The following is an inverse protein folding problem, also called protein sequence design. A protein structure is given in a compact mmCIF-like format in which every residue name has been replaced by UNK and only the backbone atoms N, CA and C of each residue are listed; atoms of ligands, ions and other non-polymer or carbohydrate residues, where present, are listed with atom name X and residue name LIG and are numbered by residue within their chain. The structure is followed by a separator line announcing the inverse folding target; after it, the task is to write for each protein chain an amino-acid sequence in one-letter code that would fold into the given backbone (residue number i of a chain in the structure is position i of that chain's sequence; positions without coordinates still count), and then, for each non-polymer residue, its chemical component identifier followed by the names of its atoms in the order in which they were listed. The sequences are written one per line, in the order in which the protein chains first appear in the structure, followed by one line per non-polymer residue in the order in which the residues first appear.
data_IF_500268064704
#
_entry.id   IF_500268064704
#
_cell.length_a   1.000
_cell.length_b   1.000
_cell.length_c   1.000
_cell.angle_alpha   90.00
_cell.angle_beta   90.00
_cell.angle_gamma   90.00
#
_symmetry.space_group_name_H-M   'P 1'
#
loop_
_entity.id
_entity.type
_entity.pdbx_description
1 polymer ?
#
# COMPACT_ATOMS: atom_id res chain seq x y z
N UNK A 1 25.40 -5.50 -4.02
CA UNK A 1 25.11 -4.82 -5.02
C UNK A 1 23.90 -4.52 -4.59
N UNK A 2 23.06 -2.87 -4.48
CA UNK A 2 22.15 -2.82 -4.65
C UNK A 2 21.54 -2.96 -5.86
N UNK A 3 20.50 -3.81 -6.69
CA UNK A 3 19.73 -3.81 -7.52
C UNK A 3 19.49 -3.02 -8.59
N UNK A 4 19.55 -3.16 -9.95
CA UNK A 4 19.36 -2.00 -10.94
C UNK A 4 18.45 -1.77 -11.12
N UNK A 5 17.82 -1.14 -11.68
CA UNK A 5 16.20 -1.11 -12.57
C UNK A 5 15.97 -1.71 -13.74
N UNK A 6 17.18 -2.25 -14.25
CA UNK A 6 17.07 -2.89 -15.41
C UNK A 6 17.36 -3.90 -15.36
N UNK A 7 17.75 -4.44 -13.73
CA UNK A 7 18.17 -6.11 -13.52
C UNK A 7 16.66 -6.48 -13.26
N UNK A 8 16.18 -5.60 -12.27
CA UNK A 8 14.78 -6.01 -11.99
C UNK A 8 13.33 -5.90 -12.97
N UNK A 9 13.65 -4.95 -14.06
CA UNK A 9 12.91 -5.10 -14.79
C UNK A 9 13.00 -6.48 -16.00
N UNK A 10 14.47 -6.67 -16.15
CA UNK A 10 14.88 -7.94 -16.87
C UNK A 10 14.40 -8.95 -16.25
N UNK A 11 13.73 -9.08 -15.02
CA UNK A 11 13.62 -10.74 -14.26
C UNK A 11 12.11 -10.56 -14.26
N UNK A 12 11.15 -9.13 -14.22
CA UNK A 12 10.29 -9.46 -14.15
C UNK A 12 9.52 -9.27 -16.06
N UNK A 13 9.94 -9.57 -16.76
CA UNK A 13 9.77 -10.01 -17.99
C UNK A 13 9.96 -11.04 -18.38
N UNK A 14 10.81 -12.03 -17.57
CA UNK A 14 10.94 -13.06 -17.58
C UNK A 14 9.50 -13.87 -16.99
N UNK A 15 8.79 -13.37 -16.01
CA UNK A 15 7.77 -14.14 -15.75
C UNK A 15 6.28 -13.15 -15.71
N UNK A 16 6.27 -11.95 -16.08
CA UNK A 16 4.96 -11.65 -16.04
C UNK A 16 4.82 -10.35 -17.45
N UNK A 17 4.25 -9.91 -18.28
CA UNK A 17 3.90 -9.04 -19.76
C UNK A 17 4.25 -7.85 -18.64
N UNK A 18 5.03 -6.90 -18.74
CA UNK A 18 5.35 -5.63 -18.04
C UNK A 18 5.54 -4.96 -18.75
N UNK A 19 4.79 -3.43 -18.06
CA UNK A 19 4.61 -2.28 -18.83
C UNK A 19 5.59 -1.59 -18.12
N UNK A 20 6.35 -0.69 -18.77
CA UNK A 20 7.22 0.57 -18.46
C UNK A 20 6.73 1.93 -18.78
N UNK A 21 6.78 2.89 -17.84
CA UNK A 21 6.18 4.35 -18.04
C UNK A 21 7.74 4.62 -18.18
N UNK A 22 8.07 5.73 -18.68
CA UNK A 22 8.84 6.62 -18.78
C UNK A 22 8.93 8.22 -19.11
N UNK A 23 9.59 8.80 -18.71
CA UNK A 23 10.00 9.94 -19.22
C UNK A 23 10.73 10.04 -20.44
N UNK A 24 10.80 11.49 -20.87
CA UNK A 24 11.16 11.51 -22.43
C UNK A 24 12.82 11.39 -22.57
N UNK A 25 13.68 11.41 -21.54
CA UNK A 25 14.64 10.89 -21.27
C UNK A 25 15.04 9.52 -20.86
N UNK A 26 13.98 9.02 -20.22
CA UNK A 26 14.09 7.10 -19.76
C UNK A 26 15.02 7.07 -18.61
N UNK A 27 15.02 8.47 -17.57
CA UNK A 27 15.62 8.31 -16.56
C UNK A 27 14.62 8.40 -15.40
N UNK A 28 13.19 9.05 -15.45
CA UNK A 28 12.46 8.60 -14.05
C UNK A 28 11.69 7.45 -15.08
N UNK A 29 11.28 6.32 -14.39
CA UNK A 29 11.02 4.95 -15.09
C UNK A 29 9.70 4.17 -14.11
N UNK A 30 8.76 3.48 -14.47
CA UNK A 30 8.14 3.13 -13.55
C UNK A 30 7.73 1.84 -14.03
N UNK A 31 7.87 0.69 -13.29
CA UNK A 31 7.78 -0.70 -14.23
C UNK A 31 5.89 -1.45 -13.53
N UNK A 32 5.16 -1.74 -14.00
CA UNK A 32 3.76 -2.37 -13.42
C UNK A 32 3.44 -3.66 -14.39
N UNK A 33 2.76 -4.25 -13.89
CA UNK A 33 2.23 -6.01 -14.42
C UNK A 33 1.23 -5.83 -13.92
N UNK A 34 0.19 -5.88 -15.15
CA UNK A 34 -1.12 -5.86 -15.58
C UNK A 34 -1.55 -7.28 -14.44
N UNK A 35 -0.72 -8.48 -15.18
CA UNK A 35 -1.18 -9.82 -14.02
C UNK A 35 -1.72 -10.02 -12.96
N UNK A 36 -0.79 -8.74 -12.17
CA UNK A 36 -1.00 -8.92 -10.89
C UNK A 36 -1.36 -7.79 -10.73
N UNK A 37 -2.30 -7.12 -10.84
CA UNK A 37 -3.97 -6.22 -10.53
C UNK A 37 -3.39 -5.02 -11.09
N UNK A 38 -2.53 -4.78 -12.31
CA UNK A 38 -1.85 -3.36 -12.18
C UNK A 38 -0.76 -2.94 -11.23
N UNK A 39 -0.06 -3.82 -10.22
CA UNK A 39 0.58 -3.32 -9.53
C UNK A 39 1.85 -2.98 -9.67
N UNK A 40 2.30 -1.88 -9.60
CA UNK A 40 3.64 -0.58 -9.64
C UNK A 40 5.05 -1.70 -8.92
N UNK A 41 5.73 -2.30 -9.55
CA UNK A 41 6.63 -3.27 -8.94
C UNK A 41 7.73 -2.06 -8.71
N UNK A 42 8.44 -1.51 -9.21
CA UNK A 42 9.14 -0.88 -8.69
C UNK A 42 9.37 0.19 -9.84
N UNK A 43 10.25 1.48 -9.57
CA UNK A 43 10.42 2.73 -10.06
C UNK A 43 12.01 3.22 -10.11
N UNK A 44 12.44 4.22 -10.74
CA UNK A 44 13.69 4.39 -10.43
C UNK A 44 13.94 6.02 -11.32
N UNK A 45 14.62 6.73 -10.89
CA UNK A 45 15.10 7.85 -11.28
C UNK A 45 16.45 8.56 -12.59
N UNK A 46 16.94 7.01 -12.45
CA UNK A 46 18.46 6.85 -12.90
C UNK A 46 18.52 5.77 -14.22
N UNK A 47 17.40 5.97 -15.30
CA UNK A 47 17.39 4.97 -16.00
C UNK A 47 17.49 3.61 -15.32
N UNK A 48 17.90 2.34 -16.75
CA UNK A 48 18.06 1.36 -16.41
C UNK A 48 19.30 0.77 -15.41
N UNK A 49 20.28 2.13 -15.11
CA UNK A 49 21.56 1.70 -14.46
C UNK A 49 21.28 2.24 -12.85
N UNK A 50 20.07 3.02 -12.99
CA UNK A 50 19.62 3.74 -11.35
C UNK A 50 18.65 2.46 -10.64
N UNK A 51 19.08 3.33 -9.16
CA UNK A 51 18.50 2.41 -7.92
C UNK A 51 17.15 1.76 -8.47
N UNK A 52 16.86 0.50 -7.93
CA UNK A 52 15.20 0.13 -8.41
C UNK A 52 14.56 0.19 -6.69
N UNK A 53 13.51 1.14 -6.51
CA UNK A 53 13.39 1.88 -5.39
C UNK A 53 12.42 0.49 -4.87
N UNK A 54 11.51 -0.48 -5.56
CA UNK A 54 10.79 -1.42 -4.69
C UNK A 54 11.14 -2.35 -4.20
N UNK A 55 10.33 -2.78 -3.65
CA UNK A 55 10.69 -4.63 -2.84
C UNK A 55 10.33 -5.55 -3.65
N UNK A 56 11.14 -5.98 -4.35
CA UNK A 56 10.39 -7.66 -4.92
C UNK A 56 10.76 -8.90 -4.71
N UNK A 57 10.07 -9.56 -4.53
CA UNK A 57 10.33 -11.07 -3.67
C UNK A 57 10.48 -12.00 -4.67
N UNK A 58 11.98 -11.94 -5.16
CA UNK A 58 12.16 -12.91 -6.24
C UNK A 58 11.82 -13.96 -6.20
N UNK A 59 12.07 -14.76 -5.60
CA UNK A 59 11.77 -16.05 -4.98
C UNK A 59 10.42 -16.84 -5.36
N UNK A 60 9.77 -15.70 -4.74
CA UNK A 60 8.19 -15.90 -4.57
C UNK A 60 7.79 -15.94 -6.27
N UNK A 61 8.47 -14.76 -6.93
CA UNK A 61 7.71 -14.67 -8.17
C UNK A 61 8.08 -15.67 -8.94
N UNK A 62 9.48 -16.54 -8.95
CA UNK A 62 9.98 -17.22 -9.81
C UNK A 62 9.26 -18.34 -9.55
N UNK A 63 8.48 -19.16 -8.41
CA UNK A 63 8.06 -19.84 -7.66
C UNK A 63 6.47 -20.02 -8.72
N UNK A 64 6.41 -21.29 -9.27
CA UNK A 64 5.58 -20.98 -10.72
C UNK A 64 3.52 -21.00 -9.55
N UNK A 65 4.17 -22.35 -8.43
CA UNK A 65 2.48 -22.58 -7.37
C UNK A 65 2.28 -21.20 -6.67
N UNK A 66 1.33 -20.60 -6.37
CA UNK A 66 0.39 -19.69 -5.85
C UNK A 66 1.00 -19.88 -4.25
N UNK A 67 0.74 -19.12 -3.58
CA UNK A 67 0.64 -19.38 -2.01
C UNK A 67 -0.66 -19.59 -1.54
N UNK A 68 -0.81 -20.71 -0.85
CA UNK A 68 -2.31 -20.61 -0.22
C UNK A 68 -3.37 -18.95 -0.15
N UNK A 69 -2.66 -18.57 1.21
CA UNK A 69 -3.52 -17.27 1.67
C UNK A 69 -3.53 -15.72 0.66
N UNK A 70 -1.70 -15.70 0.19
CA UNK A 70 -1.71 -14.38 -0.60
C UNK A 70 -0.07 -14.79 -1.39
N UNK A 71 -0.10 -14.06 -2.33
CA UNK A 71 0.74 -13.93 -3.07
C UNK A 71 1.79 -12.59 -2.77
N UNK A 72 2.74 -12.78 -1.94
CA UNK A 72 3.34 -11.32 -1.73
C UNK A 72 4.84 -11.37 -2.39
N UNK A 73 4.11 -10.80 -3.61
CA UNK A 73 5.32 -10.27 -4.56
C UNK A 73 6.16 -9.56 -4.28
N UNK A 74 5.63 -8.32 -3.88
CA UNK A 74 6.34 -7.21 -3.41
C UNK A 74 5.41 -6.09 -3.77
N UNK A 75 6.57 -4.97 -4.52
CA UNK A 75 5.86 -3.79 -5.30
C UNK A 75 5.55 -2.03 -4.37
N UNK A 76 5.75 -1.47 -5.18
CA UNK A 76 5.76 0.05 -4.35
C UNK A 76 4.33 0.40 -4.49
N UNK A 77 3.21 -0.24 -5.55
CA UNK A 77 1.93 0.07 -5.20
C UNK A 77 1.06 -0.88 -5.59
N UNK A 78 0.27 -1.59 -4.50
CA UNK A 78 -0.73 -2.71 -5.00
C UNK A 78 -2.50 -1.67 -4.70
N UNK A 79 -2.64 -2.51 -5.48
CA UNK A 79 -4.32 -2.14 -4.89
C UNK A 79 -5.19 -2.97 -4.31
N UNK A 80 -5.90 -2.67 -3.40
CA UNK A 80 -6.54 -3.55 -2.60
C UNK A 80 -7.81 -3.27 -2.27
N UNK A 81 -9.06 -3.71 -1.67
CA UNK A 81 -9.35 -3.74 -1.10
C UNK A 81 -9.59 -4.02 0.42
N UNK A 82 -10.45 -3.19 1.21
CA UNK A 82 -10.78 -3.35 2.59
C UNK A 82 -12.24 -3.54 2.71
N UNK A 83 -12.73 -4.13 4.34
CA UNK A 83 -12.12 -4.67 5.43
C UNK A 83 -11.25 -5.93 5.17
N UNK A 84 -9.95 -6.19 5.68
CA UNK A 84 -9.33 -7.50 5.68
C UNK A 84 -9.84 -8.33 7.26
N UNK A 85 -10.96 -7.92 8.08
CA UNK A 85 -10.93 -8.77 8.88
C UNK A 85 -12.15 -7.60 9.28
N UNK A 86 -13.43 -8.75 10.23
CA UNK A 86 -14.38 -8.51 10.88
C UNK A 86 -15.78 -8.99 10.17
N UNK A 87 -16.85 -8.67 10.69
CA UNK A 87 -18.02 -9.24 10.05
C UNK A 87 -18.59 -8.51 8.80
N UNK A 88 -17.83 -7.71 7.71
CA UNK A 88 -17.76 -7.14 6.74
C UNK A 88 -16.87 -7.63 5.71
N UNK A 89 -15.73 -8.07 6.13
CA UNK A 89 -14.50 -8.67 5.81
C UNK A 89 -14.76 -9.91 4.44
N UNK A 90 -14.11 -9.15 3.12
CA UNK A 90 -14.52 -10.13 1.82
C UNK A 90 -13.02 -10.84 2.19
N UNK A 91 -12.25 -11.35 2.89
CA UNK A 91 -11.30 -12.19 2.65
C UNK A 91 -11.92 -13.37 3.58
N UNK A 92 -12.68 -13.71 4.39
CA UNK A 92 -13.06 -14.79 5.42
C UNK A 92 -14.83 -14.88 4.14
N UNK A 93 -14.71 -16.23 4.18
CA UNK A 93 -16.13 -17.34 4.05
C UNK A 93 -17.25 -16.59 4.95
N UNK A 94 -18.50 -16.77 4.18
CA UNK A 94 -19.74 -16.13 5.59
C UNK A 94 -19.68 -17.21 6.53
N UNK A 95 -19.44 -16.88 8.09
CA UNK A 95 -19.26 -17.54 9.07
C UNK A 95 -18.03 -18.11 9.85
N UNK A 96 -17.16 -17.87 8.56
CA UNK A 96 -15.74 -18.41 9.24
C UNK A 96 -15.25 -17.70 10.41
N UNK A 97 -14.09 -18.33 10.52
CA UNK A 97 -13.42 -17.85 12.07
C UNK A 97 -12.53 -17.07 11.56
N UNK A 98 -12.02 -15.82 12.93
CA UNK A 98 -11.46 -14.90 12.04
C UNK A 98 -10.19 -15.46 12.26
N UNK A 99 -9.49 -16.51 11.78
CA UNK A 99 -8.11 -16.78 11.74
C UNK A 99 -7.47 -16.83 10.51
N UNK A 100 -6.34 -17.17 10.61
CA UNK A 100 -5.12 -17.38 9.35
C UNK A 100 -5.74 -18.15 8.20
N UNK A 101 -5.85 -19.69 9.38
CA UNK A 101 -6.33 -20.57 8.20
C UNK A 101 -7.98 -20.50 7.48
N UNK A 102 -8.71 -19.95 7.88
CA UNK A 102 -9.58 -19.27 7.26
C UNK A 102 -9.78 -17.80 6.37
N UNK A 103 -8.66 -17.04 6.19
CA UNK A 103 -8.17 -16.04 5.79
C UNK A 103 -7.61 -16.39 4.70
N UNK A 104 -8.44 -16.27 3.11
CA UNK A 104 -8.18 -15.30 2.04
C UNK A 104 -8.02 -14.49 1.05
N UNK A 105 -7.15 -14.41 0.33
CA UNK A 105 -7.55 -13.39 -0.63
C UNK A 105 -7.96 -13.53 -1.90
N UNK A 106 -9.15 -13.20 -2.29
CA UNK A 106 -10.10 -13.13 -3.22
C UNK A 106 -9.11 -13.09 -4.63
N UNK A 107 -9.40 -14.19 -5.51
CA UNK A 107 -8.99 -14.29 -6.51
C UNK A 107 -8.63 -13.06 -7.21
N UNK A 108 -9.45 -12.32 -7.52
CA UNK A 108 -9.91 -10.77 -8.61
C UNK A 108 -8.74 -10.15 -7.58
N UNK A 109 -8.39 -10.35 -6.36
CA UNK A 109 -7.23 -9.20 -6.13
C UNK A 109 -5.69 -9.73 -6.05
N UNK A 110 -5.56 -11.55 -5.99
CA UNK A 110 -4.51 -12.07 -6.24
C UNK A 110 -3.67 -12.55 -6.86
N UNK A 111 -4.55 -13.40 -7.77
CA UNK A 111 -4.32 -14.60 -9.04
C UNK A 111 -4.88 -14.12 -10.47
N UNK A 112 -6.19 -13.06 -10.50
CA UNK A 112 -6.52 -12.64 -11.59
C UNK A 112 -5.99 -11.14 -12.29
N UNK A 113 -5.78 -11.42 -13.41
CA UNK A 113 -5.56 -10.27 -14.37
C UNK A 113 -6.13 -8.88 -14.32
N UNK A 114 -6.17 -7.51 -14.26
CA UNK A 114 -6.48 -6.36 -14.28
C UNK A 114 -6.30 -6.19 -16.25
N UNK A 115 -7.51 -6.29 -16.91
CA UNK A 115 -7.55 -5.83 -18.14
C UNK A 115 -6.73 -4.71 -18.50
N UNK A 116 -5.54 -4.48 -19.72
CA UNK A 116 -4.84 -3.47 -19.78
C UNK A 116 -5.66 -2.59 -20.90
N UNK A 117 -6.25 -1.50 -20.44
CA UNK A 117 -7.37 -0.58 -21.41
C UNK A 117 -6.63 -0.05 -22.75
N UNK A 118 -5.47 0.67 -21.79
CA UNK A 118 -4.63 1.51 -22.45
C UNK A 118 -3.30 1.85 -21.54
N UNK A 119 -2.46 2.09 -22.74
CA UNK A 119 -1.10 2.02 -22.52
C UNK A 119 -0.36 3.27 -23.23
N UNK A 120 0.45 3.97 -22.64
CA UNK A 120 1.46 4.76 -23.07
C UNK A 120 2.39 5.38 -23.28
N UNK A 121 3.42 6.17 -22.86
CA UNK A 121 4.52 6.13 -22.69
C UNK A 121 4.48 6.74 -21.21
N UNK A 122 4.00 7.32 -20.74
CA UNK A 122 3.63 8.30 -19.22
C UNK A 122 2.45 7.67 -18.56
N UNK A 123 1.91 6.85 -19.26
CA UNK A 123 0.24 6.20 -18.07
C UNK A 123 -0.20 5.07 -18.94
N UNK A 124 -0.81 3.99 -17.80
CA UNK A 124 -1.45 2.86 -18.25
C UNK A 124 -2.70 2.76 -17.57
N UNK A 125 -3.96 2.49 -18.33
CA UNK A 125 -5.25 2.64 -17.89
C UNK A 125 -5.33 0.97 -17.72
N UNK A 126 -5.98 0.83 -16.52
CA UNK A 126 -6.61 -0.89 -16.06
C UNK A 126 -7.30 -0.88 -15.82
N UNK A 127 -8.49 -2.16 -15.80
CA UNK A 127 -9.88 -2.16 -15.66
C UNK A 127 -9.98 -3.66 -15.11
N UNK A 128 -11.28 -4.18 -14.07
CA UNK A 128 -11.04 -5.76 -13.92
C UNK A 128 -12.77 -5.31 -13.31
N UNK A 129 -13.62 -6.25 -13.60
CA UNK A 129 -14.96 -6.30 -12.99
C UNK A 129 -14.69 -7.57 -12.30
N UNK A 130 -14.81 -7.79 -10.91
CA UNK A 130 -15.25 -8.85 -10.15
C UNK A 130 -16.47 -8.81 -8.81
N UNK A 131 -16.64 -9.90 -8.68
CA UNK A 131 -17.70 -10.10 -7.56
C UNK A 131 -17.25 -10.89 -6.30
N UNK A 132 -17.43 -9.93 -5.14
CA UNK A 132 -16.61 -10.81 -3.86
C UNK A 132 -18.12 -10.44 -3.12
N UNK A 133 -17.99 -11.50 -2.03
CA UNK A 133 -19.23 -11.85 -0.95
C UNK A 133 -18.13 -11.50 0.32
N UNK A 134 -18.86 -10.91 1.08
CA UNK A 134 -17.71 -10.65 2.60
C UNK A 134 -18.87 -11.76 3.77
N UNK A 135 -17.96 -12.05 4.61
CA UNK A 135 -18.39 -12.89 5.82
C UNK A 135 -19.90 -12.94 6.17
N UNK A 136 -20.59 -11.57 6.44
CA UNK A 136 -22.23 -11.69 6.69
C UNK A 136 -22.97 -11.93 5.31
N UNK A 137 -22.46 -11.90 4.28
CA UNK A 137 -23.40 -12.78 2.84
C UNK A 137 -23.87 -11.79 2.19
N UNK A 138 -23.27 -10.64 2.16
CA UNK A 138 -23.72 -9.51 1.41
C UNK A 138 -22.85 -9.82 0.61
N UNK A 139 -23.16 -9.61 -1.36
CA UNK A 139 -22.67 -10.02 -2.60
C UNK A 139 -22.49 -8.31 -3.25
N UNK A 140 -21.27 -8.09 -3.84
CA UNK A 140 -20.67 -6.21 -4.27
C UNK A 140 -20.30 -7.44 -5.47
N UNK A 141 -20.94 -6.32 -6.78
CA UNK A 141 -20.83 -6.51 -8.31
C UNK A 141 -20.03 -5.23 -8.24
N UNK A 142 -18.67 -5.70 -8.69
CA UNK A 142 -17.92 -4.00 -8.60
C UNK A 142 -17.61 -3.89 -9.75
N UNK A 143 -16.91 -2.68 -10.21
CA UNK A 143 -15.74 -2.51 -11.28
C UNK A 143 -14.64 -1.86 -10.79
N UNK A 144 -13.44 -2.03 -10.75
CA UNK A 144 -12.70 -1.45 -10.56
C UNK A 144 -11.74 -0.66 -11.69
N UNK A 145 -11.48 0.58 -11.55
CA UNK A 145 -10.51 1.15 -12.65
C UNK A 145 -9.00 1.60 -12.12
N UNK A 146 -8.34 1.21 -12.91
CA UNK A 146 -7.01 2.10 -11.93
C UNK A 146 -6.00 1.92 -13.07
N UNK A 147 -5.46 3.88 -12.96
CA UNK A 147 -4.82 4.45 -14.02
C UNK A 147 -3.32 4.15 -12.94
N UNK A 148 -2.45 4.86 -13.64
CA UNK A 148 -0.81 4.52 -13.22
C UNK A 148 -0.43 6.08 -13.97
N UNK A 149 0.30 7.14 -13.46
CA UNK A 149 0.71 8.06 -14.23
C UNK A 149 2.12 8.53 -13.89
N UNK A 150 3.13 8.31 -14.69
CA UNK A 150 4.16 9.07 -14.06
C UNK A 150 3.93 10.60 -14.44
N UNK A 151 4.53 11.08 -13.31
CA UNK A 151 4.20 12.69 -12.85
C UNK A 151 5.77 13.01 -12.82
N UNK A 152 6.36 14.56 -12.95
CA UNK A 152 7.21 15.45 -13.15
C UNK A 152 7.72 15.77 -11.51
N UNK A 153 8.78 14.52 -10.86
CA UNK A 153 8.92 14.91 -9.43
C UNK A 153 8.93 16.35 -8.56
N UNK A 154 9.74 17.26 -9.81
CA UNK A 154 9.59 18.79 -9.25
C UNK A 154 8.17 19.31 -9.36
N UNK A 155 7.85 18.88 -9.89
CA UNK A 155 5.92 19.62 -10.13
C UNK A 155 5.27 18.62 -8.92
N UNK A 156 5.95 17.73 -8.70
CA UNK A 156 4.67 17.34 -7.19
C UNK A 156 5.26 17.89 -6.04
N UNK A 157 7.15 17.95 -5.65
CA UNK A 157 7.53 18.77 -4.80
C UNK A 157 7.20 19.98 -4.73
N UNK A 158 7.32 20.81 -5.67
CA UNK A 158 6.51 22.38 -6.09
C UNK A 158 5.06 22.68 -5.40
N UNK A 159 4.17 21.16 -5.69
CA UNK A 159 2.98 21.14 -4.96
C UNK A 159 2.66 21.33 -3.39
N UNK A 160 3.85 20.42 -3.02
CA UNK A 160 3.90 20.12 -1.65
C UNK A 160 4.72 21.52 -0.81
N UNK A 161 5.16 22.49 -1.60
CA UNK A 161 6.20 23.37 -1.42
C UNK A 161 7.46 23.19 -0.87
N UNK A 162 7.60 22.09 -1.55
CA UNK A 162 9.26 21.68 -1.38
C UNK A 162 10.26 21.40 -2.90
N UNK A 163 10.99 22.29 -2.89
CA UNK A 163 12.33 21.72 -3.66
C UNK A 163 12.93 20.75 -3.72
N UNK A 164 12.93 20.19 -5.02
CA UNK A 164 13.89 19.21 -5.13
C UNK A 164 15.44 19.61 -5.30
N UNK A 165 16.24 18.97 -4.19
CA UNK A 165 17.30 19.49 -4.28
C UNK A 165 18.44 19.43 -5.20
N UNK A 166 19.61 20.61 -5.39
CA UNK A 166 20.99 20.07 -6.36
C UNK A 166 21.60 18.84 -6.32
N UNK A 167 21.25 18.11 -7.10
CA UNK A 167 22.43 16.79 -7.23
C UNK A 167 21.10 15.40 -6.72
N UNK A 168 20.07 15.57 -6.78
CA UNK A 168 18.52 14.80 -5.95
C UNK A 168 17.97 14.59 -7.07
N UNK A 169 18.17 13.43 -7.39
CA UNK A 169 17.36 12.88 -8.54
C UNK A 169 15.72 12.29 -7.84
N UNK A 170 14.60 12.26 -8.48
CA UNK A 170 13.36 12.42 -8.01
C UNK A 170 12.30 11.35 -9.26
N UNK A 171 12.24 10.63 -8.97
CA UNK A 171 10.37 9.67 -9.76
C UNK A 171 9.66 10.18 -9.07
N UNK A 172 8.35 10.02 -9.78
CA UNK A 172 7.39 10.46 -9.18
C UNK A 172 5.73 9.60 -9.80
N UNK A 173 5.15 8.77 -9.37
CA UNK A 173 4.02 8.60 -10.26
C UNK A 173 2.79 8.57 -9.07
N UNK A 174 1.61 8.47 -10.23
CA UNK A 174 0.65 8.34 -9.16
C UNK A 174 -0.97 7.23 -9.65
N UNK A 175 -1.38 6.97 -8.49
CA UNK A 175 -2.58 5.87 -8.94
C UNK A 175 -3.42 6.20 -8.89
N UNK A 176 -4.59 6.62 -9.76
CA UNK A 176 -5.90 6.64 -9.31
C UNK A 176 -6.85 5.39 -9.33
N UNK A 177 -7.51 5.74 -8.47
CA UNK A 177 -8.31 3.98 -8.12
C UNK A 177 -9.81 4.41 -8.24
N UNK A 178 -10.47 3.63 -8.55
CA UNK A 178 -12.39 3.99 -8.67
C UNK A 178 -12.88 2.81 -7.88
N UNK A 179 -13.79 2.42 -7.25
CA UNK A 179 -14.70 1.30 -7.30
C UNK A 179 -15.76 1.74 -7.55
N UNK A 180 -16.32 1.48 -8.59
CA UNK A 180 -17.87 1.31 -8.96
C UNK A 180 -18.93 0.20 -8.48
N UNK A 181 -20.00 0.40 -8.01
CA UNK A 181 -20.87 -0.66 -7.66
C UNK A 181 -21.71 -0.60 -8.65
N UNK A 182 -21.47 -2.10 -9.87
CA UNK A 182 -22.17 -2.53 -10.97
C UNK A 182 -23.11 -3.15 -11.09
N UNK A 183 -23.50 -3.53 -9.69
CA UNK A 183 -24.58 -4.27 -8.89
C UNK A 183 -26.13 -3.21 -8.94
N UNK A 184 -26.64 -4.69 -9.00
CA UNK A 184 -28.45 -3.43 -8.81
C UNK A 184 -28.68 -3.03 -7.53
N UNK A 185 -28.24 -3.56 -6.41
CA UNK A 185 -28.33 -2.96 -4.90
C UNK A 185 -27.14 -2.04 -4.67
N UNK A 186 -27.51 -1.27 -3.71
CA UNK A 186 -26.95 0.09 -3.10
C UNK A 186 -25.90 -0.97 -2.03
N UNK A 187 -25.12 -0.52 -1.65
CA UNK A 187 -24.17 -0.81 -0.53
C UNK A 187 -24.36 -0.27 0.92
N UNK A 188 -24.85 -1.18 1.87
CA UNK A 188 -24.99 -0.04 2.94
C UNK A 188 -24.01 -0.52 4.28
N UNK A 189 -24.43 0.20 4.89
CA UNK A 189 -23.58 0.18 6.35
C UNK A 189 -23.41 -0.70 7.06
N UNK A 190 -24.83 -1.11 6.90
CA UNK A 190 -25.48 -2.28 8.11
C UNK A 190 -25.09 -3.63 7.24
N UNK A 191 -24.71 -3.33 5.84
CA UNK A 191 -24.68 -5.09 5.12
C UNK A 191 -22.88 -5.10 4.85
N UNK A 192 -22.70 -3.47 5.08
CA UNK A 192 -21.14 -3.60 4.91
C UNK A 192 -20.76 -2.78 3.63
N UNK A 193 -19.32 -1.94 3.49
CA UNK A 193 -18.93 -1.35 2.87
C UNK A 193 -17.59 -1.69 2.30
N UNK A 194 -17.17 -1.01 1.36
CA UNK A 194 -15.76 -1.75 0.89
C UNK A 194 -14.85 -0.27 1.21
N UNK A 195 -13.75 -0.67 1.14
CA UNK A 195 -12.81 0.52 1.12
C UNK A 195 -11.60 0.44 -0.49
N UNK A 196 -11.05 1.26 -0.53
CA UNK A 196 -9.93 1.22 -1.33
C UNK A 196 -9.01 1.45 -0.58
N UNK A 197 -7.83 0.47 -0.42
CA UNK A 197 -6.66 0.57 -0.10
C UNK A 197 -5.29 0.16 -0.68
N UNK A 198 -4.59 1.41 -0.89
CA UNK A 198 -3.26 0.85 -1.60
C UNK A 198 -2.14 0.18 -0.71
N UNK A 199 -1.18 -0.49 -0.58
CA UNK A 199 -0.18 -0.91 -0.42
C UNK A 199 1.08 -1.13 -0.98
N UNK A 200 1.77 -0.24 -0.16
CA UNK A 200 3.04 -0.85 -0.82
C UNK A 200 4.40 -1.26 0.19
N UNK A 201 4.85 -1.78 -0.56
CA UNK A 201 6.34 -2.60 -0.12
C UNK A 201 7.75 -1.96 -0.19
N UNK A 202 8.51 -1.61 0.45
CA UNK A 202 9.90 -0.96 -0.04
C UNK A 202 10.93 -1.86 1.09
N UNK A 203 12.04 -1.75 0.14
CA UNK A 203 12.88 -2.68 1.15
C UNK A 203 13.41 -2.37 2.44
N UNK A 204 13.69 -2.77 2.94
CA UNK A 204 14.15 -2.73 4.91
C UNK A 204 15.79 -2.44 4.52
N UNK A 205 15.88 -1.45 5.55
CA UNK A 205 17.27 -1.79 5.98
C UNK A 205 17.67 -1.15 7.50
N UNK A 206 18.98 -1.77 8.46
CA UNK A 206 18.84 -1.63 9.50
C UNK A 206 18.71 -0.18 10.14
N UNK A 207 18.51 0.55 8.91
CA UNK A 207 18.83 2.18 9.44
C UNK A 207 17.42 3.59 8.76
N UNK A 208 16.71 1.85 7.95
CA UNK A 208 15.11 2.60 7.40
C UNK A 208 14.25 3.05 8.70
N UNK A 209 13.74 4.22 8.45
CA UNK A 209 12.58 4.89 9.52
C UNK A 209 11.08 5.53 8.12
N UNK A 210 10.40 4.58 9.31
CA UNK A 210 8.99 5.38 8.11
C UNK A 210 8.67 6.75 9.44
N UNK A 211 8.07 7.71 8.74
CA UNK A 211 7.92 8.95 9.40
C UNK A 211 6.79 9.54 9.24
N UNK A 212 5.49 9.43 10.29
CA UNK A 212 4.38 9.76 9.88
C UNK A 212 3.56 10.83 10.56
N UNK A 213 3.81 11.82 9.80
CA UNK A 213 2.94 13.33 10.47
C UNK A 213 1.99 12.76 10.83
N UNK A 214 1.21 13.74 12.29
CA UNK A 214 -0.06 13.43 12.83
C UNK A 214 -0.89 14.62 13.24
N UNK A 215 -2.32 15.23 13.36
CA UNK A 215 -2.22 16.35 13.72
C UNK A 215 -2.36 15.96 15.45
N UNK A 216 -1.40 17.16 15.71
CA UNK A 216 -1.49 17.41 17.60
C UNK A 216 -2.75 17.64 18.47
N UNK A 217 -3.19 18.00 19.14
CA UNK A 217 -4.08 17.84 20.35
C UNK A 217 -4.85 17.03 21.09
N UNK A 218 -5.61 17.64 21.94
CA UNK A 218 -5.71 16.79 22.99
C UNK A 218 -6.68 15.24 22.69
N UNK A 219 -6.39 14.31 22.93
CA UNK A 219 -7.16 13.05 22.67
C UNK A 219 -8.45 12.68 22.82
N UNK A 220 -9.31 13.18 23.78
CA UNK A 220 -10.47 13.61 23.73
C UNK A 220 -11.27 13.92 22.43
N UNK A 221 -10.61 15.34 21.68
CA UNK A 221 -10.99 15.55 20.49
C UNK A 221 -11.10 14.49 19.13
N UNK A 222 -9.68 14.09 19.18
CA UNK A 222 -9.07 13.47 18.13
C UNK A 222 -8.75 12.30 18.34
N UNK A 223 -9.04 11.32 19.16
CA UNK A 223 -8.53 9.93 19.73
C UNK A 223 -7.19 9.60 19.87
N UNK A 224 -6.70 8.68 19.94
CA UNK A 224 -5.12 7.81 19.76
C UNK A 224 -4.49 9.05 18.71
N UNK A 225 -3.30 9.04 19.15
CA UNK A 225 -2.22 9.42 18.41
C UNK A 225 -1.46 8.32 17.33
N UNK A 226 -1.71 6.97 17.78
CA UNK A 226 -1.36 6.20 16.87
C UNK A 226 -2.56 4.45 17.69
N UNK A 227 -2.66 3.58 16.76
CA UNK A 227 -2.75 2.19 17.33
C UNK A 227 -1.64 1.20 16.67
N UNK A 228 -0.92 1.21 17.80
CA UNK A 228 0.21 0.10 18.01
C UNK A 228 0.39 -1.43 18.44
N UNK A 229 -1.17 -2.16 18.26
CA UNK A 229 -1.48 -3.01 19.08
C UNK A 229 -2.12 -3.70 18.12
N UNK A 230 -1.77 -3.68 17.24
CA UNK A 230 -2.27 -5.02 16.04
C UNK A 230 -1.71 -6.43 16.22
N UNK A 231 0.26 -6.69 16.77
CA UNK A 231 0.53 -7.90 16.69
C UNK A 231 1.11 -7.44 17.64
N UNK A 232 0.72 -7.17 18.79
CA UNK A 232 1.17 -6.82 20.45
C UNK A 232 1.68 -5.29 20.23
N UNK A 233 1.67 -4.66 21.65
CA UNK A 233 2.32 -3.26 21.83
C UNK A 233 3.40 -3.03 21.32
N UNK A 234 4.00 -2.12 20.08
CA UNK A 234 4.94 -2.09 19.32
C UNK A 234 6.25 -1.82 20.30
N UNK A 235 7.45 -2.33 20.68
CA UNK A 235 8.21 -1.74 21.79
C UNK A 235 8.70 -0.72 21.21
N UNK A 236 9.36 0.26 22.56
CA UNK A 236 9.56 1.21 22.52
C UNK A 236 11.04 2.15 22.11
N UNK A 237 11.74 1.26 21.53
CA UNK A 237 12.94 1.20 20.92
C UNK A 237 12.93 1.39 19.61
N UNK A 238 11.35 0.81 18.91
CA UNK A 238 10.72 1.16 17.66
C UNK A 238 9.82 1.69 17.23
N UNK A 239 9.10 2.07 18.41
CA UNK A 239 8.08 3.30 17.97
C UNK A 239 8.46 4.44 18.64
N UNK A 240 9.48 5.78 18.19
CA UNK A 240 8.79 7.17 18.93
C UNK A 240 7.70 7.83 18.90
N UNK A 241 7.11 8.44 19.59
CA UNK A 241 6.05 9.73 19.37
C UNK A 241 6.96 11.02 19.47
N UNK A 242 7.40 12.30 18.62
CA UNK A 242 7.38 13.32 18.81
C UNK A 242 6.20 14.05 18.72
N UNK A 243 5.36 14.89 20.20
CA UNK A 243 4.39 15.04 20.11
C UNK A 243 4.21 16.97 19.49
N UNK A 244 5.91 17.08 20.31
CA UNK A 244 5.76 18.55 19.91
C UNK A 244 6.27 18.73 18.42
N UNK A 245 6.33 18.01 17.58
CA UNK A 245 6.92 18.04 16.73
C UNK A 245 5.33 17.42 15.55
N UNK A 246 4.63 16.74 15.99
CA UNK A 246 3.71 16.34 15.26
C UNK A 246 4.06 14.62 14.19
N UNK A 247 5.17 14.10 15.11
CA UNK A 247 5.94 13.05 14.16
C UNK A 247 6.07 12.09 14.85
N UNK A 248 5.16 10.52 13.85
CA UNK A 248 6.05 9.25 14.45
C UNK A 248 7.18 9.21 13.17
N UNK A 249 7.86 8.19 14.44
CA UNK A 249 9.21 7.92 14.06
C UNK A 249 9.27 6.03 14.29
N UNK A 250 9.03 5.30 13.41
CA UNK A 250 8.67 4.15 13.14
C UNK A 250 9.67 3.17 12.40
N UNK A 251 11.04 2.27 13.52
CA UNK A 251 12.03 1.64 12.45
C UNK A 251 11.59 0.40 11.27
N UNK A 252 11.71 0.31 10.26
CA UNK A 252 11.40 -0.42 9.03
C UNK A 252 12.69 -1.68 8.93
N UNK A 253 12.48 -2.08 9.74
CA UNK A 253 14.53 -2.70 9.53
C UNK A 253 13.88 -4.29 9.44
N UNK A 254 12.82 -4.57 9.05
CA UNK A 254 12.59 -6.20 9.27
C UNK A 254 12.68 -6.98 9.85
N UNK A 255 13.17 -6.94 11.33
CA UNK A 255 13.65 -7.40 12.21
C UNK A 255 12.36 -7.75 13.84
N UNK A 256 11.48 -6.90 13.41
CA UNK A 256 10.02 -7.72 14.00
C UNK A 256 8.84 -7.09 13.77
N UNK A 257 7.94 -8.22 13.55
CA UNK A 257 6.79 -8.29 13.16
C UNK A 257 5.77 -6.89 13.59
N UNK A 258 5.74 -5.67 13.10
CA UNK A 258 5.41 -5.14 14.04
C UNK A 258 4.30 -4.06 13.06
N UNK A 259 2.97 -3.33 13.27
CA UNK A 259 1.86 -2.52 12.86
C UNK A 259 1.68 -1.36 13.62
N UNK A 260 2.08 0.03 12.84
CA UNK A 260 0.61 1.33 13.57
C UNK A 260 -0.32 1.43 12.98
N UNK A 261 -1.13 2.43 13.06
CA UNK A 261 -2.49 2.54 12.99
C UNK A 261 -2.62 4.36 12.66
N UNK A 262 -3.01 5.42 12.43
CA UNK A 262 -3.07 6.65 12.53
C UNK A 262 -4.71 6.73 12.25
N UNK A 263 -5.34 7.06 12.97
CA UNK A 263 -7.19 7.43 12.72
C UNK A 263 -7.43 8.68 11.72
N UNK A 264 -8.75 8.78 12.05
CA UNK A 264 -8.81 9.88 10.03
C UNK A 264 -8.65 11.41 11.09
N UNK A 265 -8.90 11.77 12.19
CA UNK A 265 -8.85 12.71 12.96
C UNK A 265 -7.45 13.14 13.76
N UNK A 266 -6.27 12.34 13.52
CA UNK A 266 -4.96 12.14 13.46
C UNK A 266 -3.97 12.47 12.16
N UNK A 267 -4.56 11.51 10.82
CA UNK A 267 -3.59 11.56 9.95
C UNK A 267 -3.36 12.84 9.10
N UNK A 268 -2.63 13.16 8.84
CA UNK A 268 -2.33 13.97 7.17
C UNK A 268 -2.04 13.34 6.37
N UNK A 269 -2.23 13.71 4.86
CA UNK A 269 -2.49 13.55 3.51
C UNK A 269 -1.05 12.54 2.86
N UNK A 270 0.01 13.04 4.01
CA UNK A 270 1.48 12.60 3.43
C UNK A 270 1.64 11.68 4.57
N UNK A 271 2.82 10.70 4.31
CA UNK A 271 3.47 9.82 4.99
C UNK A 271 5.57 9.27 4.41
N UNK A 272 6.11 9.05 4.57
CA UNK A 272 7.20 8.45 3.98
C UNK A 272 8.04 7.98 4.95
N UNK A 273 9.32 7.50 4.32
CA UNK A 273 10.26 6.93 4.82
C UNK A 273 11.62 7.24 4.66
N UNK A 274 12.90 7.30 5.44
CA UNK A 274 14.05 7.43 5.04
C UNK A 274 15.28 6.61 5.32
N UNK A 275 15.72 6.12 4.50
CA UNK A 275 17.03 5.47 4.38
C UNK A 275 18.07 5.90 3.99
N UNK A 276 19.18 6.15 5.16
CA UNK A 276 20.42 6.87 5.32
C UNK A 276 21.27 5.28 4.62
N UNK A 277 20.98 4.59 4.60
CA UNK A 277 22.43 3.38 3.90
C UNK A 277 22.09 3.51 2.32
N UNK A 278 20.75 3.93 1.69
CA UNK A 278 20.42 3.75 0.10
C UNK A 278 20.67 5.63 -0.24
N UNK A 279 20.50 6.45 0.77
CA UNK A 279 20.26 7.74 0.39
C UNK A 279 19.01 8.29 -0.12
N UNK A 280 17.74 6.94 0.24
CA UNK A 280 16.56 7.12 -0.69
C UNK A 280 15.66 7.59 0.87
N UNK A 281 14.85 8.55 -0.03
CA UNK A 281 13.65 9.21 0.80
C UNK A 281 12.19 9.26 -0.25
N UNK A 282 11.73 8.16 0.59
CA UNK A 282 10.33 8.12 -0.21
C UNK A 282 9.05 8.87 0.74
N UNK A 283 8.30 9.37 -0.48
CA UNK A 283 7.18 10.14 0.17
C UNK A 283 5.72 9.63 -0.50
N UNK A 284 5.07 9.23 0.41
CA UNK A 284 3.53 8.80 -0.25
C UNK A 284 2.75 10.32 0.03
N UNK A 285 1.83 10.61 -0.88
CA UNK A 285 0.57 11.36 -0.77
C UNK A 285 -0.64 10.53 -1.16
N UNK A 286 -1.58 11.00 -0.66
CA UNK A 286 -3.00 10.20 -0.22
C UNK A 286 -4.36 11.53 -0.45
N UNK A 287 -5.21 11.00 -1.27
CA UNK A 287 -6.38 11.86 -1.02
C UNK A 287 -7.25 11.94 0.70
N UNK A 288 -7.13 12.97 1.66
CA UNK A 288 -7.80 13.25 2.53
C UNK A 288 -8.67 14.30 2.44
N UNK A 289 -9.71 13.68 2.79
CA UNK A 289 -11.23 15.02 2.56
C UNK A 289 -10.79 15.65 3.85
N UNK A 290 -10.75 16.84 4.15
CA UNK A 290 -10.63 18.03 5.06
C UNK A 290 -11.77 17.55 6.19
N UNK A 291 -12.99 16.91 5.86
CA UNK A 291 -13.40 16.29 7.12
C UNK A 291 -13.52 14.99 6.96
N UNK A 292 -12.28 14.09 7.56
CA UNK A 292 -12.07 12.90 7.40
C UNK A 292 -13.36 12.22 7.58
N UNK A 293 -14.09 11.41 6.98
CA UNK A 293 -15.16 10.21 7.62
C UNK A 293 -15.03 9.06 8.19
N UNK A 294 -15.50 7.87 8.14
CA UNK A 294 -15.10 6.71 8.65
C UNK A 294 -14.71 5.74 7.82
N UNK A 295 -13.45 5.32 8.57
CA UNK A 295 -12.95 4.18 7.75
C UNK A 295 -13.15 2.44 7.74
N UNK A 296 -13.32 1.75 6.95
CA UNK A 296 -13.49 0.22 7.62
C UNK A 296 -12.66 -0.53 8.59
N UNK A 297 -13.05 -0.81 9.61
CA UNK A 297 -12.17 -1.53 10.41
C UNK A 297 -11.91 -3.02 10.10
N UNK A 298 -10.21 -3.49 9.79
CA UNK A 298 -9.62 -4.66 9.58
C UNK A 298 -9.12 -5.39 10.79
N UNK A 299 -9.44 -5.48 11.76
CA UNK A 299 -9.56 -6.40 13.12
C UNK A 299 -10.14 -7.38 12.86
N UNK A 300 -9.24 -8.99 12.40
CA UNK A 300 -9.82 -9.95 12.49
C UNK A 300 -10.59 -10.38 13.80
N UNK A 301 -11.67 -9.61 14.34
CA UNK A 301 -12.63 -10.08 14.87
C UNK A 301 -14.14 -9.75 14.89
N UNK A 302 -15.18 -10.03 15.31
CA UNK A 302 -16.18 -9.28 15.10
C UNK A 302 -16.31 -7.73 15.90
N UNK A 303 -16.78 -6.72 15.38
CA UNK A 303 -16.23 -5.48 15.55
C UNK A 303 -17.86 -4.55 16.32
N UNK A 304 -17.32 -4.04 17.22
CA UNK A 304 -18.44 -2.84 17.61
C UNK A 304 -18.98 -1.92 16.93
N UNK A 305 -17.27 -1.42 16.55
CA UNK A 305 -17.07 -0.40 15.51
C UNK A 305 -16.48 -0.89 14.01
N UNK A 306 -17.39 -1.36 12.91
CA UNK A 306 -16.72 -1.37 11.65
C UNK A 306 -16.50 -0.62 11.11
N UNK A 307 -16.95 0.98 11.20
CA UNK A 307 -16.12 2.02 10.83
C UNK A 307 -15.18 2.67 11.13
N UNK A 308 -14.44 2.24 12.18
CA UNK A 308 -13.79 3.34 13.62
C UNK A 308 -12.42 2.47 13.10
N UNK A 309 -11.92 2.74 11.80
CA UNK A 309 -10.97 1.76 11.44
C UNK A 309 -10.17 3.08 10.87
N UNK A 310 -8.07 2.80 10.89
CA UNK A 310 -6.86 3.55 11.03
C UNK A 310 -6.87 3.78 9.13
N UNK A 311 -6.95 5.58 9.10
CA UNK A 311 -6.36 5.66 7.57
C UNK A 311 -5.11 5.65 6.45
N UNK A 312 -4.32 5.78 7.83
CA UNK A 312 -2.63 5.54 7.54
C UNK A 312 -2.09 4.19 8.02
N UNK A 313 -1.51 3.22 7.75
CA UNK A 313 -1.23 2.33 8.44
C UNK A 313 0.47 2.32 8.01
N UNK A 314 1.43 1.80 8.87
CA UNK A 314 2.59 1.19 8.57
C UNK A 314 3.11 0.05 8.66
N UNK A 315 3.63 -0.93 8.30
CA UNK A 315 4.34 -2.23 8.72
C UNK A 315 5.48 -2.78 8.60
N UNK A 316 5.80 -3.10 9.73
CA UNK A 316 7.43 -3.40 9.36
C UNK A 316 6.79 -5.07 9.38
N UNK A 317 8.08 -5.66 8.54
CA UNK A 317 7.42 -7.16 8.47
C UNK A 317 8.80 -7.69 9.31
N UNK A 318 8.54 -9.25 9.71
CA UNK A 318 10.20 -9.75 10.59
C UNK A 318 9.80 -10.90 11.01
N UNK A 319 10.10 -11.51 11.93
CA UNK A 319 9.76 -12.90 12.93
C UNK A 319 8.97 -11.70 14.10
N UNK A 320 7.85 -13.03 14.13
CA UNK A 320 7.25 -12.54 14.84
C UNK A 320 7.55 -12.60 16.45
N UNK A 321 8.83 -12.61 16.86
CA UNK A 321 9.02 -12.56 18.07
C UNK A 321 10.70 -12.41 17.84
N UNK A 322 11.04 -10.84 18.65
CA UNK A 322 12.33 -10.60 18.90
C UNK A 322 13.27 -11.96 18.95
N UNK A 323 14.28 -11.84 17.52
CA UNK A 323 15.34 -13.27 17.54
C UNK A 323 14.82 -14.58 17.55
N UNK A 324 13.55 -14.33 16.87
CA UNK A 324 13.22 -15.99 16.35
C UNK A 324 13.39 -16.16 14.52
#
# INVERSE_FOLDING_TARGET
RPTTFGDDLAFLKQHADTVVLSDAKGEAQVALVPAWQGRVMTSTSGGAQGLSHGYLHRDRIAAKEPTEHINVFGGEDRFWIGPEGGQFSVFFAPGARFELADWYTPAALDTEAFELVESARDHALLRKRMQLKNWSGTSFDLEVTREVRLRDANQVLASMRVDLPSGVRGVAFESLNTVANIGKAAWKKDTGLLSIWILGMFRASNAATVIVPFQTGPESARGPIVNDAYFGKVPADRLKVDEAKGLLYFKADAKHRSKLGVGPKRAQDVLGSWDPASGVLTLVQFSLPRNPGEYVNSLWKHQDDPYGGDVVNSYNDGPSTPGG
#
